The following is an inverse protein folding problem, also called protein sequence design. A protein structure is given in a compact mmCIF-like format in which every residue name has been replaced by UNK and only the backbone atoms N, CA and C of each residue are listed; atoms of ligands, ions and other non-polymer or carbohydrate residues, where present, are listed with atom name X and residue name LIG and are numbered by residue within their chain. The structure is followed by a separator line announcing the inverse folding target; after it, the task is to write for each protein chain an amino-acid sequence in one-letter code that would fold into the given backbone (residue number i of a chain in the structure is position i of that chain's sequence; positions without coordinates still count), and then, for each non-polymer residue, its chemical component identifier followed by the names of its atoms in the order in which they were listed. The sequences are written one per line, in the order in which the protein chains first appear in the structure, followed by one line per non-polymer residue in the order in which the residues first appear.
data_IF_363537806116
#
_entry.id   IF_363537806116
#
_cell.length_a   1.000
_cell.length_b   1.000
_cell.length_c   1.000
_cell.angle_alpha   90.00
_cell.angle_beta   90.00
_cell.angle_gamma   90.00
#
_symmetry.space_group_name_H-M   'P 1'
#
loop_
_entity.id
_entity.type
_entity.pdbx_description
1 polymer ?
#
# COMPACT_ATOMS: atom_id res chain seq x y z
N UNK A 1 37.73 15.34 49.40
CA UNK A 1 36.25 15.74 49.82
C UNK A 1 35.80 15.91 48.72
N UNK A 2 35.13 15.36 47.81
CA UNK A 2 33.91 15.98 46.33
C UNK A 2 33.65 16.90 47.29
N UNK A 3 33.08 17.78 46.60
CA UNK A 3 32.27 18.99 46.84
C UNK A 3 30.98 18.78 47.02
N UNK A 4 30.19 19.84 47.99
CA UNK A 4 28.92 18.94 47.72
C UNK A 4 27.81 19.46 46.53
N UNK A 5 28.15 20.61 45.88
CA UNK A 5 27.89 20.92 43.99
C UNK A 5 28.08 19.69 43.73
N UNK A 6 29.22 18.92 43.49
CA UNK A 6 29.32 17.60 42.33
C UNK A 6 28.58 16.59 42.73
N UNK A 7 28.30 16.32 44.04
CA UNK A 7 27.30 15.35 44.56
C UNK A 7 25.74 15.17 44.10
N UNK A 8 25.56 16.76 43.71
CA UNK A 8 24.34 17.50 43.54
C UNK A 8 24.23 17.41 42.05
N UNK A 9 25.50 18.00 41.75
CA UNK A 9 25.21 17.70 39.83
C UNK A 9 25.25 16.10 39.37
N UNK A 10 26.27 15.71 39.61
CA UNK A 10 26.03 14.25 39.27
C UNK A 10 24.17 13.38 39.13
N UNK A 11 24.00 13.81 40.40
CA UNK A 11 22.46 13.03 40.48
C UNK A 11 21.48 13.82 39.98
N UNK A 12 21.32 15.24 39.68
CA UNK A 12 20.46 15.94 39.00
C UNK A 12 20.74 15.32 37.08
N UNK A 13 22.14 15.02 36.87
CA UNK A 13 22.72 14.62 35.56
C UNK A 13 22.05 13.08 35.30
N UNK A 14 21.90 12.58 35.87
CA UNK A 14 21.63 10.94 36.17
C UNK A 14 20.13 10.77 35.87
N UNK A 15 19.14 11.93 36.53
CA UNK A 15 17.97 11.98 36.47
C UNK A 15 17.81 12.81 34.70
N UNK A 16 18.27 13.81 34.34
CA UNK A 16 18.27 14.34 33.26
C UNK A 16 18.12 12.78 31.81
N UNK A 17 19.57 12.35 32.41
CA UNK A 17 20.01 10.99 31.17
C UNK A 17 19.32 10.27 30.96
N UNK A 18 18.62 9.82 32.39
CA UNK A 18 17.55 8.83 32.30
C UNK A 18 15.94 9.07 31.44
N UNK A 19 15.50 10.66 32.17
CA UNK A 19 14.28 10.90 31.24
C UNK A 19 14.65 11.11 29.90
N UNK A 20 15.67 11.43 29.54
CA UNK A 20 16.16 11.19 27.94
C UNK A 20 16.44 10.07 26.92
N UNK A 21 16.86 8.87 27.63
CA UNK A 21 16.68 7.98 27.52
C UNK A 21 15.54 7.10 27.10
N UNK A 22 14.33 7.76 28.31
CA UNK A 22 13.06 7.31 28.23
C UNK A 22 12.18 7.85 26.97
N UNK A 23 12.58 9.25 26.81
CA UNK A 23 12.03 9.92 25.70
C UNK A 23 12.32 9.49 24.08
N UNK A 24 13.56 9.24 24.14
CA UNK A 24 14.24 8.22 22.87
C UNK A 24 13.24 7.11 22.15
N UNK A 25 13.54 6.62 23.71
CA UNK A 25 12.69 4.95 23.38
C UNK A 25 11.04 5.35 23.23
N UNK A 26 10.11 5.86 23.50
CA UNK A 26 9.29 6.45 22.74
C UNK A 26 9.33 7.15 21.91
N UNK A 27 9.65 7.90 21.25
CA UNK A 27 10.01 8.49 20.10
C UNK A 27 10.85 7.28 18.66
N UNK A 28 11.63 6.52 18.93
CA UNK A 28 12.07 5.34 18.06
C UNK A 28 10.46 4.84 17.72
N UNK A 29 9.32 4.26 18.72
CA UNK A 29 8.66 3.73 18.46
C UNK A 29 7.61 4.16 17.89
N UNK A 30 7.21 5.51 18.39
CA UNK A 30 6.00 6.37 17.74
C UNK A 30 6.46 6.83 16.09
N UNK A 31 8.33 6.66 15.73
CA UNK A 31 8.57 7.10 14.39
C UNK A 31 8.58 5.58 13.54
N UNK A 32 8.38 4.95 14.18
CA UNK A 32 8.35 3.23 13.27
C UNK A 32 6.56 3.44 13.04
N UNK A 33 6.41 3.52 13.77
CA UNK A 33 4.70 3.72 13.80
C UNK A 33 3.88 4.69 12.62
N UNK A 34 4.01 5.98 12.98
CA UNK A 34 3.90 7.03 11.70
C UNK A 34 4.71 6.34 10.74
N UNK A 35 5.61 5.53 10.59
CA UNK A 35 6.58 5.24 8.97
C UNK A 35 5.35 4.69 8.23
N UNK A 36 4.86 3.66 8.61
CA UNK A 36 4.08 2.42 8.76
C UNK A 36 2.46 3.03 7.77
N UNK A 37 2.15 4.19 8.98
CA UNK A 37 1.02 4.29 8.32
C UNK A 37 0.84 5.04 7.60
N UNK A 38 2.13 5.93 7.34
CA UNK A 38 2.34 6.83 6.02
C UNK A 38 2.06 6.30 5.16
N UNK A 39 3.12 5.16 4.98
CA UNK A 39 3.33 4.11 3.90
C UNK A 39 1.70 3.68 3.26
N UNK A 40 1.24 3.43 4.44
CA UNK A 40 -0.23 2.84 4.16
C UNK A 40 -1.51 3.42 3.45
N UNK A 41 -1.55 5.26 3.84
CA UNK A 41 -2.15 6.29 3.48
C UNK A 41 -1.84 6.16 2.35
N UNK A 42 -0.56 6.54 1.55
CA UNK A 42 0.01 6.38 0.49
C UNK A 42 -0.36 5.48 -0.45
N UNK A 43 -0.42 4.69 0.07
CA UNK A 43 -0.28 3.21 -1.28
C UNK A 43 -1.39 2.86 -1.31
N UNK A 44 -2.88 3.41 -0.38
CA UNK A 44 -4.01 3.22 -0.90
C UNK A 44 -4.20 4.69 -1.21
N UNK A 45 -4.08 6.11 -1.02
CA UNK A 45 -4.24 7.00 -1.97
C UNK A 45 -3.46 6.88 -3.29
N UNK A 46 -2.79 6.09 -3.46
CA UNK A 46 -2.38 5.90 -5.17
C UNK A 46 -3.38 4.78 -5.85
N UNK A 47 -3.75 3.87 -4.73
CA UNK A 47 -4.56 2.84 -5.45
C UNK A 47 -6.24 2.99 -5.36
N UNK A 48 -6.17 3.79 -4.72
CA UNK A 48 -7.96 4.91 -5.41
C UNK A 48 -7.45 5.62 -6.59
N UNK A 49 -6.21 6.24 -6.76
CA UNK A 49 -6.05 7.37 -7.93
C UNK A 49 -5.97 6.26 -9.25
N UNK A 50 -5.82 5.35 -9.47
CA UNK A 50 -5.30 3.81 -10.15
C UNK A 50 -6.93 3.77 -10.59
N UNK A 51 -7.40 3.43 -9.44
CA UNK A 51 -8.74 3.21 -10.01
C UNK A 51 -9.40 4.30 -10.32
N UNK A 52 -9.37 5.23 -10.06
CA UNK A 52 -10.03 6.36 -11.00
C UNK A 52 -9.64 6.96 -12.14
N UNK A 53 -7.96 6.96 -12.45
CA UNK A 53 -8.02 6.83 -13.84
C UNK A 53 -7.96 5.44 -14.52
N UNK A 54 -8.12 4.20 -13.76
CA UNK A 54 -8.59 3.35 -14.62
C UNK A 54 -9.81 3.46 -15.58
N UNK A 55 -10.40 4.05 -14.66
CA UNK A 55 -12.31 4.27 -15.06
C UNK A 55 -12.28 5.11 -16.30
N UNK A 56 -11.50 6.55 -15.72
CA UNK A 56 -11.42 7.29 -17.07
C UNK A 56 -10.75 7.10 -18.42
N UNK A 57 -9.91 6.09 -18.29
CA UNK A 57 -9.20 5.29 -19.64
C UNK A 57 -10.35 4.25 -19.94
N UNK A 58 -11.44 3.98 -19.48
CA UNK A 58 -11.86 2.89 -20.11
C UNK A 58 -13.05 3.33 -20.58
N UNK A 59 -13.73 4.55 -19.42
CA UNK A 59 -14.58 5.59 -20.51
C UNK A 59 -13.86 6.55 -21.86
N UNK A 60 -12.74 6.38 -21.88
CA UNK A 60 -12.38 7.10 -23.19
C UNK A 60 -12.08 6.15 -23.94
N UNK A 61 -12.21 4.79 -23.46
CA UNK A 61 -11.64 3.71 -24.88
C UNK A 61 -10.20 4.26 -24.79
N UNK A 62 -9.24 3.98 -24.14
CA UNK A 62 -7.83 4.05 -24.21
C UNK A 62 -7.42 3.91 -22.97
N UNK A 63 -8.31 2.38 -22.37
CA UNK A 63 -7.41 1.30 -21.32
C UNK A 63 -6.29 0.80 -21.64
N UNK A 64 -6.01 1.03 -23.47
CA UNK A 64 -4.63 0.00 -24.23
C UNK A 64 -3.56 0.89 -23.83
N UNK A 65 -3.53 2.08 -23.03
CA UNK A 65 -2.74 2.85 -22.44
C UNK A 65 -2.18 3.00 -21.17
N UNK A 66 -3.45 1.84 -20.16
CA UNK A 66 -2.69 1.96 -18.90
C UNK A 66 -1.48 1.94 -18.13
N UNK A 67 -0.46 0.24 -19.23
CA UNK A 67 0.89 0.59 -18.79
C UNK A 67 1.89 1.87 -18.67
N UNK A 68 1.88 2.64 -19.77
CA UNK A 68 2.11 3.71 -19.78
C UNK A 68 1.88 4.92 -18.65
N UNK A 69 0.70 4.77 -17.67
CA UNK A 69 0.04 5.45 -16.64
C UNK A 69 0.94 4.64 -15.89
N UNK A 70 0.59 2.98 -15.55
CA UNK A 70 1.29 2.69 -14.63
C UNK A 70 2.56 3.13 -14.51
N UNK A 71 3.71 2.71 -15.67
CA UNK A 71 4.85 3.02 -15.54
C UNK A 71 5.22 4.44 -15.03
N UNK A 72 4.23 5.51 -15.14
CA UNK A 72 4.90 6.72 -14.56
C UNK A 72 4.31 7.61 -13.41
N UNK A 73 3.70 6.04 -12.52
CA UNK A 73 3.63 6.36 -10.99
C UNK A 73 4.31 5.96 -10.47
N UNK A 74 5.03 4.12 -10.96
CA UNK A 74 5.95 3.54 -10.46
C UNK A 74 7.12 4.49 -10.34
N UNK A 75 7.95 5.40 -11.47
CA UNK A 75 8.58 6.29 -11.69
C UNK A 75 8.82 7.54 -10.42
N UNK A 76 8.13 7.51 -8.75
CA UNK A 76 7.75 7.97 -7.99
C UNK A 76 8.50 7.62 -7.17
N UNK A 77 9.42 8.57 -6.40
CA UNK A 77 9.79 7.89 -5.20
C UNK A 77 9.02 7.54 -4.34
N UNK A 78 9.31 6.38 -3.74
CA UNK A 78 8.76 5.38 -2.67
C UNK A 78 7.61 3.96 -3.70
N UNK A 79 7.86 4.28 -4.73
CA UNK A 79 7.00 3.21 -5.04
C UNK A 79 7.39 1.67 -6.07
N UNK A 80 7.61 0.35 -4.81
CA UNK A 80 8.26 -0.56 -5.74
C UNK A 80 7.71 -1.11 -7.07
N UNK A 81 6.06 -1.40 -6.93
CA UNK A 81 5.29 -2.03 -8.11
C UNK A 81 3.95 -1.63 -8.07
N UNK A 82 3.02 -1.59 -8.85
CA UNK A 82 1.88 -1.49 -9.27
C UNK A 82 1.42 -2.37 -9.99
N UNK A 83 0.55 -3.41 -10.07
CA UNK A 83 -0.05 -4.49 -10.97
C UNK A 83 -1.32 -4.20 -10.64
N UNK A 84 -2.03 -4.75 -12.18
CA UNK A 84 -3.36 -4.26 -12.38
C UNK A 84 -3.62 -6.32 -12.35
N UNK A 85 -4.70 -6.74 -11.77
CA UNK A 85 -4.69 -8.29 -11.75
C UNK A 85 -6.40 -8.63 -12.04
N UNK A 86 -6.78 -9.31 -12.80
CA UNK A 86 -7.85 -9.18 -13.43
C UNK A 86 -8.94 -10.72 -12.46
N UNK A 87 -9.98 -10.24 -12.46
CA UNK A 87 -11.02 -10.77 -12.23
C UNK A 87 -11.85 -11.57 -12.70
N UNK A 88 -12.54 -12.56 -12.22
CA UNK A 88 -13.14 -13.72 -13.05
C UNK A 88 -14.17 -12.68 -13.76
N UNK A 89 -15.34 -12.00 -13.64
CA UNK A 89 -15.93 -11.36 -14.47
C UNK A 89 -15.07 -10.65 -16.12
N UNK A 90 -14.38 -10.13 -15.79
CA UNK A 90 -13.11 -9.51 -16.52
C UNK A 90 -12.67 -10.54 -17.34
N UNK A 91 -12.40 -11.56 -16.89
CA UNK A 91 -11.40 -12.62 -17.89
C UNK A 91 -12.55 -13.40 -18.40
N UNK A 92 -13.54 -13.59 -18.27
CA UNK A 92 -14.65 -14.12 -18.85
C UNK A 92 -14.95 -13.35 -20.07
N UNK A 93 -15.30 -12.15 -20.12
CA UNK A 93 -15.77 -11.55 -20.98
C UNK A 93 -14.29 -10.56 -22.14
N UNK A 94 -13.05 -10.79 -21.44
CA UNK A 94 -12.07 -10.41 -22.25
C UNK A 94 -10.78 -11.05 -22.63
N UNK A 95 -10.70 -12.56 -21.97
CA UNK A 95 -9.48 -13.40 -21.59
C UNK A 95 -9.02 -12.83 -20.39
N UNK A 96 -7.90 -14.26 -20.10
CA UNK A 96 -7.00 -14.15 -19.33
C UNK A 96 -5.85 -12.71 -19.38
N UNK A 97 -5.67 -12.03 -20.70
CA UNK A 97 -4.92 -10.98 -20.50
C UNK A 97 -3.23 -11.42 -20.57
N UNK A 98 -2.74 -10.88 -20.00
CA UNK A 98 -1.28 -10.71 -19.84
C UNK A 98 -0.46 -11.18 -18.84
N UNK A 99 0.66 -12.52 -19.04
CA UNK A 99 0.75 -13.32 -17.54
C UNK A 99 1.10 -12.42 -16.59
N UNK A 100 1.26 -11.67 -15.79
CA UNK A 100 1.37 -10.63 -15.19
C UNK A 100 -0.17 -9.32 -14.98
N UNK A 101 -1.17 -9.66 -15.10
CA UNK A 101 -2.24 -9.87 -14.91
C UNK A 101 -3.22 -10.67 -13.98
N UNK A 102 -2.32 -11.89 -14.17
CA UNK A 102 -2.71 -13.26 -13.14
C UNK A 102 -2.30 -12.67 -11.58
N UNK A 103 -3.10 -12.96 -10.56
CA UNK A 103 -2.82 -12.96 -8.98
C UNK A 103 -1.39 -14.06 -9.00
N UNK A 104 -0.29 -13.63 -8.22
CA UNK A 104 0.82 -13.95 -8.14
C UNK A 104 1.09 -14.97 -6.70
N UNK A 105 0.62 -14.03 -5.64
CA UNK A 105 0.68 -14.57 -4.10
C UNK A 105 -0.81 -14.88 -3.37
N UNK A 106 -1.21 -15.41 -2.55
CA UNK A 106 -2.11 -15.59 -1.98
C UNK A 106 -2.81 -14.91 -1.44
N UNK A 107 -2.29 -13.40 -1.19
CA UNK A 107 -3.05 -12.27 -0.90
C UNK A 107 -3.51 -11.17 -2.03
N UNK A 108 -3.19 -11.83 -3.18
CA UNK A 108 -3.51 -11.04 -4.78
C UNK A 108 -4.80 -12.13 -4.83
N UNK A 109 -4.69 -13.33 -4.32
CA UNK A 109 -5.64 -14.54 -4.81
C UNK A 109 -7.26 -14.30 -3.65
N UNK A 110 -7.09 -14.42 -2.41
CA UNK A 110 -7.61 -13.86 -1.59
C UNK A 110 -8.46 -13.02 -1.44
N UNK A 111 -8.00 -11.70 -1.89
CA UNK A 111 -8.80 -10.07 -2.05
C UNK A 111 -9.47 -10.40 -3.72
N UNK A 112 -9.29 -11.28 -4.11
CA UNK A 112 -9.66 -11.80 -5.66
C UNK A 112 -11.23 -12.45 -5.13
N UNK A 113 -11.15 -13.14 -4.45
CA UNK A 113 -12.16 -14.19 -3.58
C UNK A 113 -12.98 -13.63 -2.26
N UNK A 114 -12.21 -13.15 -1.81
CA UNK A 114 -13.67 -12.39 -0.74
C UNK A 114 -13.97 -10.62 -0.62
N UNK A 115 -13.19 -10.42 -1.88
CA UNK A 115 -13.35 -9.08 -2.41
C UNK A 115 -13.43 -8.18 -0.92
N UNK A 116 -12.20 -8.30 -0.09
CA UNK A 116 -11.52 -7.02 1.22
C UNK A 116 -10.61 -6.93 0.97
N UNK A 117 -9.99 -5.42 0.95
CA UNK A 117 -8.74 -4.77 0.67
C UNK A 117 -7.86 -5.90 1.90
N UNK A 118 -6.88 -6.14 1.52
CA UNK A 118 -5.57 -6.97 2.76
C UNK A 118 -3.96 -5.98 2.16
N UNK A 119 -3.42 -5.85 3.48
CA UNK A 119 -2.43 -5.80 3.59
C UNK A 119 -0.75 -6.44 4.68
N UNK A 120 -0.19 -6.10 4.05
CA UNK A 120 1.23 -7.13 4.55
C UNK A 120 2.24 -6.38 4.67
N UNK A 121 3.14 -6.01 6.00
CA UNK A 121 4.15 -5.78 5.90
C UNK A 121 5.58 -6.45 6.01
N UNK A 122 6.37 -6.59 4.77
CA UNK A 122 7.35 -7.70 4.88
C UNK A 122 8.66 -7.22 5.61
N UNK A 123 8.82 -7.41 6.30
CA UNK A 123 10.35 -6.90 7.08
C UNK A 123 11.41 -7.90 6.95
N UNK A 124 12.71 -7.45 6.27
CA UNK A 124 14.16 -8.34 6.62
C UNK A 124 14.83 -7.49 7.04
N UNK A 125 15.94 -8.10 6.79
CA UNK A 125 17.11 -7.23 7.62
C UNK A 125 17.60 -6.37 6.93
N UNK A 126 17.97 -6.57 5.50
CA UNK A 126 18.09 -5.32 4.43
C UNK A 126 16.75 -4.51 3.59
N UNK A 127 15.59 -4.76 3.94
CA UNK A 127 14.81 -4.94 3.12
C UNK A 127 13.40 -4.47 3.69
N UNK A 128 12.60 -3.08 3.71
CA UNK A 128 11.48 -3.43 4.49
C UNK A 128 10.23 -2.87 3.49
N UNK A 129 9.28 -3.97 2.86
CA UNK A 129 8.03 -3.50 2.05
C UNK A 129 6.94 -3.64 2.44
N UNK A 130 6.16 -2.56 2.52
CA UNK A 130 4.46 -2.84 2.50
C UNK A 130 3.60 -2.87 0.94
N UNK A 131 3.26 -3.85 1.57
CA UNK A 131 2.02 -4.07 0.13
C UNK A 131 0.66 -4.61 0.67
N UNK A 132 0.18 -4.01 -0.50
CA UNK A 132 -1.55 -3.44 -0.13
C UNK A 132 -2.30 -4.14 -1.35
N UNK A 133 -3.23 -4.50 -1.12
CA UNK A 133 -4.26 -5.30 -2.36
C UNK A 133 -5.73 -4.76 -1.84
N UNK A 134 -6.04 -4.12 -3.41
CA UNK A 134 -7.50 -3.34 -3.01
C UNK A 134 -8.65 -4.15 -3.78
N UNK A 135 -9.17 -4.94 -3.78
CA UNK A 135 -10.59 -4.74 -4.65
C UNK A 135 -10.95 -4.51 -5.59
N UNK A 136 -11.15 -4.05 -6.88
CA UNK A 136 -12.11 -3.19 -7.81
C UNK A 136 -13.29 -4.26 -7.78
N UNK A 137 -14.37 -3.51 -6.90
CA UNK A 137 -15.70 -4.05 -7.00
C UNK A 137 -16.25 -2.99 -8.08
N UNK A 138 -17.52 -3.64 -8.50
CA UNK A 138 -18.21 -3.31 -9.85
C UNK A 138 -18.98 -2.47 -8.95
N UNK A 139 -19.59 -1.15 -9.72
CA UNK A 139 -20.08 -0.14 -9.33
C UNK A 139 -21.39 0.20 -10.66
N UNK A 140 -22.14 0.53 -10.62
CA UNK A 140 -23.46 0.99 -11.15
C UNK A 140 -22.69 1.32 -12.56
N UNK A 141 -21.98 2.06 -12.66
CA UNK A 141 -20.79 2.40 -13.95
C UNK A 141 -20.16 1.95 -14.65
N UNK A 142 -20.06 0.58 -14.21
CA UNK A 142 -18.93 -0.70 -14.21
C UNK A 142 -19.47 -1.51 -15.40
N UNK A 143 -20.96 -1.57 -15.13
CA UNK A 143 -21.71 -2.06 -16.00
C UNK A 143 -22.09 -1.82 -16.91
N UNK A 144 -21.95 -0.41 -17.46
CA UNK A 144 -22.02 0.13 -18.77
C UNK A 144 -21.68 -0.57 -19.83
N UNK A 145 -20.01 -1.18 -19.20
CA UNK A 145 -19.21 -2.15 -20.24
C UNK A 145 -18.35 -3.45 -19.53
N UNK A 146 -19.03 -3.73 -18.69
CA UNK A 146 -18.14 -5.06 -17.90
C UNK A 146 -19.93 -5.76 -17.36
N UNK A 147 -19.77 -6.76 -18.19
CA UNK A 147 -20.93 -8.06 -17.94
C UNK A 147 -20.71 -8.27 -16.77
N UNK A 148 -21.37 -7.86 -15.23
CA UNK A 148 -21.19 -8.59 -14.39
C UNK A 148 -22.15 -7.61 -13.39
N UNK A 149 -22.25 -7.75 -12.10
CA UNK A 149 -23.18 -7.21 -10.88
C UNK A 149 -22.66 -6.23 -10.29
N UNK A 150 -23.62 -5.49 -9.62
CA UNK A 150 -22.99 -4.45 -8.62
C UNK A 150 -22.62 -5.24 -7.30
N UNK A 151 -21.09 -4.81 -6.44
CA UNK A 151 -20.29 -5.40 -5.88
C UNK A 151 -19.77 -6.76 -6.60
N UNK A 152 -19.44 -7.31 -7.57
CA UNK A 152 -18.57 -8.05 -7.85
C UNK A 152 -17.49 -7.38 -8.55
N UNK A 153 -16.59 -8.19 -8.01
CA UNK A 153 -14.89 -8.16 -7.88
C UNK A 153 -14.41 -8.68 -9.48
N UNK A 154 -14.56 -7.24 -9.96
CA UNK A 154 -13.54 -7.19 -11.42
C UNK A 154 -11.91 -7.57 -11.74
N UNK A 155 -11.63 -7.35 -10.56
CA UNK A 155 -10.02 -7.11 -10.37
C UNK A 155 -9.51 -6.77 -9.21
N UNK A 156 -8.11 -6.93 -8.67
CA UNK A 156 -7.90 -5.93 -8.18
C UNK A 156 -6.46 -5.43 -8.25
N UNK A 157 -6.08 -4.16 -7.20
CA UNK A 157 -4.96 -3.48 -7.61
C UNK A 157 -3.78 -3.58 -6.44
N UNK A 158 -2.52 -4.06 -6.77
CA UNK A 158 -1.85 -4.57 -5.80
C UNK A 158 -0.46 -3.11 -6.08
N UNK A 159 -0.28 -2.71 -5.14
CA UNK A 159 1.36 -1.77 -4.97
C UNK A 159 2.04 -1.70 -3.83
N UNK A 160 2.94 -2.54 -4.05
CA UNK A 160 4.57 -2.82 -2.92
C UNK A 160 4.99 -1.34 -2.73
N UNK A 161 5.21 -1.00 -1.83
CA UNK A 161 5.88 0.53 -1.11
C UNK A 161 7.72 -0.02 -0.52
N UNK A 162 8.43 0.73 -1.18
CA UNK A 162 9.56 0.55 -0.30
C UNK A 162 10.01 1.52 0.96
#
# INVERSE_FOLDING_TARGET
MKSLKWRIFVRVSTVLIVLFLIMQALDFTNFRNLAINSAKDKALTIALTVKSSLTSLMKLGQIKSRDIFLNSLENNKNVESIKIIRGLPVIKQFGEGRAYEKPADEIEKTVLVTGEQLDKLEESLENVKYKIVIPYKAENQCLQCHKAKVGDVLGAISITMD
#
